data_IF_356467705644
#
_entry.id   IF_356467705644
#
_cell.length_a   1.000
_cell.length_b   1.000
_cell.length_c   1.000
_cell.angle_alpha   90.00
_cell.angle_beta   90.00
_cell.angle_gamma   90.00
#
_symmetry.space_group_name_H-M   'P 1'
#
loop_
_entity.id
_entity.type
_entity.pdbx_description
1 polymer ?
#
# COMPACT_ATOMS: atom_id res chain seq x y z
N UNK A 1 15.53 -12.81 7.87
CA UNK A 1 14.60 -12.15 7.74
C UNK A 1 14.79 -10.88 8.69
N UNK A 2 14.84 -9.47 8.63
CA UNK A 2 15.86 -8.52 9.22
C UNK A 2 14.52 -7.97 9.91
N UNK A 3 14.47 -8.20 11.20
CA UNK A 3 13.04 -7.66 12.41
C UNK A 3 13.71 -6.37 13.03
N UNK A 4 12.90 -5.11 12.80
CA UNK A 4 13.17 -3.73 13.40
C UNK A 4 12.21 -3.04 14.02
N UNK A 5 12.80 -2.76 15.50
CA UNK A 5 12.09 -2.23 16.22
C UNK A 5 11.96 -0.24 15.49
N UNK A 6 10.66 -0.06 16.05
CA UNK A 6 10.76 1.81 15.72
C UNK A 6 12.16 2.40 15.61
N UNK A 7 12.46 2.75 17.07
CA UNK A 7 13.56 3.01 17.16
C UNK A 7 14.90 2.90 16.39
N UNK A 8 15.05 1.83 15.84
CA UNK A 8 16.35 1.20 14.68
C UNK A 8 15.99 1.56 13.43
N UNK A 9 15.00 2.23 13.02
CA UNK A 9 14.55 3.03 11.59
C UNK A 9 15.59 3.76 11.75
N UNK A 10 16.59 4.47 11.33
CA UNK A 10 17.71 5.47 10.95
C UNK A 10 17.64 5.61 9.31
N UNK A 11 16.79 6.13 9.11
CA UNK A 11 16.49 6.28 7.63
C UNK A 11 16.05 8.08 7.02
N UNK A 12 16.56 8.17 6.14
CA UNK A 12 16.38 9.84 5.25
C UNK A 12 15.11 9.92 4.94
N UNK A 13 14.45 8.29 4.09
CA UNK A 13 13.79 8.00 3.05
C UNK A 13 12.79 6.63 3.84
N UNK A 14 11.54 6.56 3.68
CA UNK A 14 11.06 5.43 3.19
C UNK A 14 9.63 5.07 2.63
N UNK A 15 9.50 3.98 1.94
CA UNK A 15 8.56 3.48 1.67
C UNK A 15 7.86 2.06 2.29
N UNK A 16 7.15 2.43 3.04
CA UNK A 16 5.85 1.39 3.24
C UNK A 16 4.81 0.81 2.70
N UNK A 17 5.21 -0.41 2.53
CA UNK A 17 4.49 -1.53 1.79
C UNK A 17 3.28 -2.07 2.80
N UNK A 18 1.80 -2.02 1.74
CA UNK A 18 0.87 -2.57 2.35
C UNK A 18 0.70 -3.56 1.33
N UNK A 19 0.04 -4.53 2.00
CA UNK A 19 -0.51 -5.73 1.13
C UNK A 19 -0.76 -6.42 0.05
N UNK A 20 -1.55 -5.28 -0.30
CA UNK A 20 -2.21 -5.01 -1.87
C UNK A 20 -1.11 -5.09 -2.70
N UNK A 21 -0.08 -3.56 -2.52
CA UNK A 21 0.62 -3.17 -3.82
C UNK A 21 1.75 -4.39 -3.38
N UNK A 22 2.30 -5.09 -2.72
CA UNK A 22 2.89 -6.55 -3.09
C UNK A 22 2.73 -7.43 -3.20
N UNK A 23 1.36 -8.02 -3.61
CA UNK A 23 0.44 -9.11 -4.48
C UNK A 23 0.44 -8.61 -5.71
N UNK A 24 0.20 -7.13 -6.01
CA UNK A 24 0.17 -6.39 -7.37
C UNK A 24 1.56 -7.33 -7.94
N UNK A 25 2.41 -6.53 -7.25
CA UNK A 25 3.68 -6.36 -7.97
C UNK A 25 4.30 -8.32 -8.24
N UNK A 26 3.74 -8.88 -7.49
CA UNK A 26 4.50 -10.80 -7.27
C UNK A 26 3.56 -11.67 -8.38
N UNK A 27 1.83 -10.42 -8.77
CA UNK A 27 1.04 -11.06 -9.54
C UNK A 27 1.57 -10.97 -10.74
N UNK A 28 1.68 -9.60 -11.75
CA UNK A 28 3.21 -8.83 -12.36
C UNK A 28 4.10 -10.02 -12.75
N UNK A 29 4.81 -10.70 -11.64
CA UNK A 29 6.20 -11.10 -11.71
C UNK A 29 7.17 -10.16 -11.52
N UNK A 30 6.52 -8.97 -11.25
CA UNK A 30 7.63 -8.13 -10.64
C UNK A 30 8.30 -7.55 -9.65
N UNK A 31 8.35 -8.51 -8.91
CA UNK A 31 8.70 -8.40 -7.44
C UNK A 31 10.28 -7.84 -7.61
N UNK A 32 10.88 -9.00 -8.04
CA UNK A 32 12.14 -8.37 -8.18
C UNK A 32 12.96 -7.06 -8.60
N UNK A 33 11.66 -6.41 -9.41
CA UNK A 33 11.82 -5.11 -9.31
C UNK A 33 11.92 -4.16 -7.99
N UNK A 34 11.45 -4.72 -7.07
CA UNK A 34 11.82 -3.96 -5.50
C UNK A 34 13.34 -4.21 -5.13
N UNK A 35 13.78 -5.00 -5.94
CA UNK A 35 15.45 -5.34 -5.74
C UNK A 35 16.25 -4.10 -6.33
N UNK A 36 15.83 -4.30 -7.70
CA UNK A 36 16.09 -2.81 -8.18
C UNK A 36 15.82 -1.56 -8.23
N UNK A 37 15.05 -1.65 -7.45
CA UNK A 37 14.66 0.04 -7.26
C UNK A 37 15.32 0.24 -5.93
N UNK A 38 15.53 -0.70 -4.61
CA UNK A 38 16.06 -0.51 -3.32
C UNK A 38 17.82 -0.58 -3.68
N UNK A 39 18.56 -0.75 -5.12
CA UNK A 39 19.68 -0.74 -5.18
C UNK A 39 20.25 1.11 -4.78
N UNK A 40 19.00 1.63 -6.06
CA UNK A 40 18.81 3.47 -6.24
C UNK A 40 18.71 4.14 -5.01
N UNK A 41 17.82 3.61 -4.04
CA UNK A 41 17.01 4.56 -2.94
C UNK A 41 17.62 4.71 -1.50
N UNK A 42 18.15 5.51 -1.14
CA UNK A 42 18.98 6.29 -0.43
C UNK A 42 17.88 5.89 0.75
N UNK A 43 16.93 4.58 1.39
CA UNK A 43 16.13 4.64 2.23
C UNK A 43 15.38 3.36 2.30
N UNK A 44 14.47 2.70 3.47
CA UNK A 44 14.29 1.43 3.26
C UNK A 44 12.59 1.33 2.84
N UNK A 45 12.72 0.31 2.49
CA UNK A 45 11.52 -0.09 2.18
C UNK A 45 10.79 -0.92 3.76
N UNK A 46 9.85 -0.97 3.95
CA UNK A 46 9.56 -1.26 5.39
C UNK A 46 7.77 -2.14 4.74
N UNK A 47 7.60 -3.60 5.71
CA UNK A 47 6.39 -3.82 5.79
C UNK A 47 6.03 -3.72 7.45
N UNK A 48 5.16 -4.00 7.69
CA UNK A 48 4.96 -4.38 9.01
C UNK A 48 4.27 -5.87 9.73
N UNK A 49 4.56 -6.29 10.83
CA UNK A 49 4.19 -7.64 11.01
C UNK A 49 2.87 -7.87 10.63
N UNK A 50 2.00 -7.15 10.59
CA UNK A 50 0.46 -7.17 9.90
C UNK A 50 0.61 -7.77 8.56
N UNK A 51 1.13 -6.98 7.62
CA UNK A 51 1.40 -7.24 6.34
C UNK A 51 2.39 -8.68 5.93
N UNK A 52 3.59 -8.70 6.97
CA UNK A 52 3.79 -10.12 6.93
C UNK A 52 2.83 -11.29 7.22
N UNK A 53 2.64 -11.07 7.74
CA UNK A 53 1.57 -12.14 8.18
C UNK A 53 0.45 -12.33 7.10
N UNK A 54 -0.23 -11.40 6.52
CA UNK A 54 -1.19 -11.67 5.08
C UNK A 54 0.26 -12.22 4.49
N UNK A 55 0.67 -11.74 3.62
CA UNK A 55 1.37 -12.10 2.40
C UNK A 55 2.24 -13.18 2.34
N UNK A 56 2.90 -13.72 3.88
CA UNK A 56 4.00 -14.22 3.80
C UNK A 56 3.50 -16.04 4.90
N UNK A 57 3.05 -15.35 6.06
CA UNK A 57 2.91 -16.20 6.98
C UNK A 57 1.72 -17.10 6.63
N UNK A 58 0.67 -16.67 6.54
CA UNK A 58 -0.73 -17.70 6.56
C UNK A 58 -0.38 -17.68 5.11
N UNK A 59 -0.33 -17.66 3.92
CA UNK A 59 -0.57 -18.02 2.51
C UNK A 59 0.76 -19.30 2.44
N UNK A 60 1.60 -18.97 3.21
CA UNK A 60 2.69 -20.31 3.11
C UNK A 60 2.31 -21.55 3.63
N UNK A 61 0.89 -21.52 4.52
CA UNK A 61 -0.04 -22.68 4.69
C UNK A 61 -0.74 -23.11 3.78
N UNK A 62 -0.61 -22.47 3.02
CA UNK A 62 -1.91 -23.02 1.77
C UNK A 62 -1.39 -23.23 0.77
N UNK A 63 -1.52 -24.55 0.64
CA UNK A 63 -0.89 -25.03 -0.97
C UNK A 63 -0.70 -24.47 -2.35
N UNK A 64 -2.31 -23.42 -2.42
CA UNK A 64 -2.80 -22.65 -3.60
C UNK A 64 -1.77 -21.58 -3.19
N UNK A 65 -1.62 -20.83 -2.66
CA UNK A 65 -0.75 -19.43 -2.17
C UNK A 65 0.96 -19.39 -2.08
N UNK A 66 1.33 -21.03 -1.64
CA UNK A 66 2.49 -21.08 -1.06
C UNK A 66 3.77 -20.54 -1.73
N UNK A 67 3.71 -21.33 -2.87
CA UNK A 67 4.54 -20.33 -4.03
C UNK A 67 5.21 -18.99 -4.15
N UNK A 68 3.63 -18.11 -4.11
CA UNK A 68 3.41 -16.75 -4.01
C UNK A 68 3.92 -16.25 -2.91
N UNK A 69 3.63 -16.45 -1.39
CA UNK A 69 4.55 -16.33 -0.53
C UNK A 69 6.02 -16.59 -0.39
N UNK A 70 6.21 -17.83 -1.11
CA UNK A 70 7.82 -18.02 -1.05
C UNK A 70 8.85 -16.91 -1.82
N UNK A 71 8.04 -16.85 -2.78
CA UNK A 71 8.71 -15.79 -3.88
C UNK A 71 8.45 -14.49 -2.98
N UNK A 72 7.84 -13.40 -2.11
CA UNK A 72 7.61 -12.78 -1.37
C UNK A 72 8.86 -12.78 -0.47
N UNK A 73 8.68 -13.79 0.31
CA UNK A 73 9.64 -14.15 1.49
C UNK A 73 11.20 -14.20 1.33
N UNK A 74 11.82 -14.38 -0.36
CA UNK A 74 13.08 -14.42 -0.12
C UNK A 74 13.49 -12.95 -0.82
N UNK A 75 12.10 -12.07 -1.03
CA UNK A 75 12.66 -10.69 -1.07
C UNK A 75 13.47 -10.03 0.67
N UNK A 76 12.03 -10.06 1.19
CA UNK A 76 12.28 -9.98 2.44
C UNK A 76 13.52 -10.51 3.35
N UNK A 77 13.63 -12.15 2.96
CA UNK A 77 15.03 -12.88 3.94
C UNK A 77 16.30 -12.07 3.02
N UNK A 78 16.70 -11.91 2.04
CA UNK A 78 17.42 -10.75 1.19
C UNK A 78 17.56 -9.25 1.55
N UNK A 79 16.38 -8.93 2.84
CA UNK A 79 16.60 -7.36 3.41
C UNK A 79 16.38 -6.45 2.72
N UNK A 80 15.51 -6.99 1.41
CA UNK A 80 14.91 -5.99 0.59
C UNK A 80 14.03 -5.17 0.89
N UNK A 81 12.95 -6.19 1.51
CA UNK A 81 11.97 -5.54 3.03
C UNK A 81 12.36 -5.80 3.70
N UNK A 82 12.14 -4.24 5.10
CA UNK A 82 12.47 -4.74 6.53
C UNK A 82 11.58 -4.95 7.27
N UNK A 83 10.94 -5.92 8.17
CA UNK A 83 9.64 -6.42 8.48
C UNK A 83 9.79 -5.13 10.08
N UNK A 84 8.49 -4.87 10.42
CA UNK A 84 8.69 -3.58 11.47
C UNK A 84 8.19 -4.40 12.48
N UNK A 85 8.38 -5.15 13.91
CA UNK A 85 7.91 -5.37 14.68
C UNK A 85 7.71 -4.61 15.83
N UNK A 86 6.83 -3.89 15.97
CA UNK A 86 7.04 -2.95 17.66
C UNK A 86 5.51 -2.81 18.15
N UNK A 87 5.55 -2.64 19.37
CA UNK A 87 4.27 -2.78 20.12
C UNK A 87 3.38 -1.95 20.66
N UNK A 88 4.28 -0.78 19.85
CA UNK A 88 3.66 0.90 19.85
C UNK A 88 3.11 0.88 18.74
N UNK A 89 3.54 0.29 16.96
CA UNK A 89 3.23 0.54 16.14
C UNK A 89 1.43 -0.50 16.02
N UNK A 90 1.75 -1.41 16.97
CA UNK A 90 0.62 -2.56 17.24
C UNK A 90 -0.32 -1.81 18.16
N UNK A 91 -0.37 -1.15 18.83
CA UNK A 91 -1.22 -0.40 19.86
C UNK A 91 -1.86 0.49 18.96
N UNK A 92 -1.02 1.38 18.29
CA UNK A 92 -1.11 2.95 16.89
C UNK A 92 -2.38 1.91 16.12
N UNK A 93 -2.31 0.89 15.40
CA UNK A 93 -3.13 -0.16 14.29
C UNK A 93 -4.06 -0.47 15.22
N UNK A 94 -3.98 -0.74 16.00
CA UNK A 94 -5.65 -1.10 16.88
C UNK A 94 -6.34 0.48 16.93
N UNK A 95 -5.40 1.37 17.46
CA UNK A 95 -6.77 2.41 17.77
C UNK A 95 -7.46 2.78 16.36
N UNK A 96 -6.65 3.23 14.81
CA UNK A 96 -6.18 3.63 13.54
C UNK A 96 -7.86 2.33 13.19
N UNK A 97 -7.14 1.48 13.55
CA UNK A 97 -8.61 -0.10 13.18
C UNK A 97 -9.73 0.52 13.19
N UNK A 98 -9.92 1.13 14.80
CA UNK A 98 -11.24 1.41 15.28
C UNK A 98 -11.50 2.39 14.81
N UNK A 99 -11.12 3.50 14.94
CA UNK A 99 -11.26 4.70 14.33
C UNK A 99 -12.01 4.67 12.85
N UNK A 100 -11.34 4.27 11.78
CA UNK A 100 -11.17 3.90 10.58
C UNK A 100 -12.58 3.12 10.40
N UNK A 101 -13.01 2.08 11.12
CA UNK A 101 -14.23 1.23 10.97
C UNK A 101 -15.32 1.76 11.70
N UNK A 102 -14.92 2.97 12.69
CA UNK A 102 -16.30 3.93 13.03
C UNK A 102 -17.00 4.90 12.25
N UNK A 103 -16.10 5.10 11.45
CA UNK A 103 -16.52 6.11 10.16
C UNK A 103 -17.81 6.30 9.58
N UNK A 104 -18.24 4.92 9.20
CA UNK A 104 -19.21 4.94 8.03
C UNK A 104 -20.15 3.91 8.59
N UNK A 105 -21.64 3.97 8.73
CA UNK A 105 -22.91 2.94 8.86
C UNK A 105 -24.08 3.33 8.34
N UNK A 106 -24.89 1.89 8.27
CA UNK A 106 -25.35 2.17 7.37
C UNK A 106 -26.68 1.62 8.74
N UNK A 107 -27.65 1.81 8.49
CA UNK A 107 -29.07 2.19 9.84
C UNK A 107 -28.56 1.60 11.00
N UNK A 108 -27.46 2.80 11.33
CA UNK A 108 -26.93 2.19 13.13
C UNK A 108 -25.78 0.91 12.87
N UNK A 109 -25.30 0.47 12.07
CA UNK A 109 -24.27 -0.90 12.13
C UNK A 109 -23.07 0.11 11.07
N UNK A 110 -22.20 0.30 11.65
CA UNK A 110 -20.87 0.38 11.70
C UNK A 110 -20.32 -0.55 10.10
N UNK A 111 -19.75 -0.08 9.43
CA UNK A 111 -19.11 -0.61 8.57
C UNK A 111 -18.00 -0.43 8.52
N UNK A 112 -16.82 -2.06 7.90
CA UNK A 112 -15.60 -2.21 8.40
C UNK A 112 -15.39 -1.59 7.01
N UNK A 113 -14.33 -0.60 6.92
CA UNK A 113 -13.72 0.21 5.93
C UNK A 113 -12.19 -0.69 5.11
N UNK A 114 -11.44 -0.45 6.60
CA UNK A 114 -9.82 -1.28 6.97
C UNK A 114 -10.03 -2.27 7.62
N UNK A 115 -8.62 -3.00 7.06
CA UNK A 115 -8.19 -4.57 7.74
C UNK A 115 -6.98 -4.10 8.23
N UNK A 116 -6.32 -4.99 8.70
CA UNK A 116 -5.49 -4.77 9.98
C UNK A 116 -4.09 -4.49 9.24
N UNK A 117 -3.66 -4.76 8.15
CA UNK A 117 -2.54 -4.49 7.32
C UNK A 117 -3.15 -2.87 7.06
N UNK A 118 -3.58 -2.61 6.44
CA UNK A 118 -3.84 -1.02 6.01
C UNK A 118 -3.36 0.13 6.99
N UNK A 119 -4.29 -0.30 8.32
CA UNK A 119 -4.76 0.26 9.21
C UNK A 119 -2.55 0.35 10.16
N UNK A 120 -2.14 -0.95 9.83
CA UNK A 120 -1.00 -0.95 10.57
C UNK A 120 0.23 -0.33 9.38
N UNK A 121 0.09 -0.07 8.37
CA UNK A 121 0.65 0.48 7.43
C UNK A 121 0.75 2.16 7.83
N UNK A 122 -0.89 2.84 7.88
CA UNK A 122 -0.78 4.41 8.15
C UNK A 122 0.00 4.53 9.52
N UNK A 123 -0.47 3.42 10.58
CA UNK A 123 0.10 3.51 11.81
C UNK A 123 1.79 3.62 11.89
N UNK A 124 2.35 3.19 11.29
CA UNK A 124 3.81 3.02 10.84
C UNK A 124 4.07 3.90 10.56
N UNK A 125 3.53 4.53 9.32
CA UNK A 125 3.68 6.03 8.70
C UNK A 125 3.91 7.09 9.64
N UNK A 126 2.83 7.04 10.70
CA UNK A 126 2.75 8.42 11.52
C UNK A 126 3.96 8.09 12.64
N UNK A 127 4.27 6.90 13.14
CA UNK A 127 5.22 7.02 14.24
C UNK A 127 6.59 7.25 13.95
N UNK A 128 6.92 6.85 12.85
CA UNK A 128 8.00 6.85 11.36
C UNK A 128 9.01 8.94 11.95
N UNK A 129 9.76 8.71 12.69
CA UNK A 129 9.84 10.31 12.70
C UNK A 129 10.84 10.72 11.29
N UNK A 130 10.47 10.53 10.22
CA UNK A 130 10.86 10.92 9.03
C UNK A 130 10.28 11.44 8.71
N UNK A 131 10.84 12.78 7.80
CA UNK A 131 9.64 14.02 7.58
C UNK A 131 8.51 13.36 6.38
N UNK A 132 7.42 13.85 6.30
CA UNK A 132 6.28 13.85 5.59
C UNK A 132 6.52 13.46 3.74
N UNK A 133 7.72 14.46 3.68
CA UNK A 133 8.25 14.61 1.79
C UNK A 133 8.79 13.61 1.48
N UNK A 134 9.08 12.67 2.20
CA UNK A 134 10.78 11.60 2.55
C UNK A 134 9.97 10.12 3.01
N UNK A 135 8.77 10.25 2.82
CA UNK A 135 7.89 8.92 3.34
C UNK A 135 6.51 8.90 2.66
N UNK A 136 6.04 7.62 2.02
CA UNK A 136 5.25 7.14 1.77
C UNK A 136 4.56 5.76 2.25
N UNK A 137 3.08 5.54 1.92
CA UNK A 137 3.04 4.48 1.93
C UNK A 137 2.29 4.04 0.39
N UNK A 138 2.50 2.93 0.05
CA UNK A 138 2.59 2.31 -1.08
C UNK A 138 0.88 1.21 -0.70
N UNK A 139 0.24 1.62 -1.07
CA UNK A 139 -1.43 0.79 -1.18
C UNK A 139 -2.44 1.18 -2.76
N UNK A 140 -2.50 -0.22 -3.36
CA UNK A 140 -3.13 -0.08 -4.42
C UNK A 140 -4.97 -0.03 -3.81
N UNK A 141 -5.20 -0.16 -2.61
CA UNK A 141 -6.96 -0.42 -2.75
C UNK A 141 -7.25 1.14 -2.30
N UNK A 142 -8.73 1.15 -3.32
CA UNK A 142 -9.31 2.31 -3.32
C UNK A 142 -10.44 2.75 -2.52
N UNK A 143 -10.83 2.04 -1.31
CA UNK A 143 -11.11 2.36 -0.24
C UNK A 143 -10.20 3.06 1.13
N UNK A 144 -9.01 2.32 1.22
CA UNK A 144 -8.13 3.07 2.69
C UNK A 144 -7.41 4.50 1.87
N UNK A 145 -6.80 4.35 0.66
CA UNK A 145 -6.62 5.74 -0.31
C UNK A 145 -7.60 6.86 -0.09
N UNK A 146 -8.68 6.28 -0.29
CA UNK A 146 -9.98 7.45 -0.17
C UNK A 146 -10.54 8.00 1.11
N UNK A 147 -10.29 6.64 1.90
CA UNK A 147 -10.14 7.15 3.62
C UNK A 147 -9.13 8.38 3.68
N UNK A 148 -7.63 8.10 3.44
CA UNK A 148 -6.73 8.74 3.97
C UNK A 148 -6.98 10.37 2.88
N UNK A 149 -7.30 10.21 1.73
CA UNK A 149 -7.02 11.26 0.55
C UNK A 149 -8.55 12.60 0.78
N UNK A 150 -10.06 11.44 1.23
CA UNK A 150 -11.32 12.35 0.70
C UNK A 150 -12.36 11.53 1.77
N UNK A 151 -12.29 11.45 2.66
CA UNK A 151 -13.08 10.61 3.95
C UNK A 151 -14.22 10.75 3.03
N UNK A 152 -15.14 11.95 3.14
CA UNK A 152 -16.50 12.40 3.12
C UNK A 152 -16.95 11.60 1.19
N UNK A 153 -15.69 11.49 0.43
CA UNK A 153 -16.09 11.08 -0.89
C UNK A 153 -16.29 9.58 -0.94
N UNK A 154 -15.60 9.20 0.09
CA UNK A 154 -15.58 7.26 0.53
C UNK A 154 -17.33 7.06 0.99
N UNK A 155 -17.99 7.98 1.81
CA UNK A 155 -19.20 7.58 1.93
C UNK A 155 -20.16 7.47 0.31
N UNK A 156 -20.23 8.70 -0.58
CA UNK A 156 -20.53 8.61 -1.46
C UNK A 156 -20.39 7.39 -2.73
N UNK A 157 -18.91 6.77 -2.60
CA UNK A 157 -18.61 5.35 -3.01
C UNK A 157 -19.11 4.03 -2.30
N UNK A 158 -19.78 4.14 -1.37
CA UNK A 158 -19.55 2.94 -1.25
C UNK A 158 -21.31 3.23 -0.83
N UNK A 159 -22.27 4.07 -0.80
CA UNK A 159 -23.55 4.60 -0.85
C UNK A 159 -24.05 3.76 -2.69
N UNK A 160 -23.14 4.44 -3.16
CA UNK A 160 -23.22 3.42 -4.53
C UNK A 160 -23.26 2.45 -4.93
N UNK A 161 -22.75 1.97 -4.31
CA UNK A 161 -22.36 0.61 -4.22
C UNK A 161 -23.14 -1.01 -3.56
N UNK A 162 -23.62 -0.04 -2.31
CA UNK A 162 -24.51 -1.16 -1.96
C UNK A 162 -26.26 -0.50 -1.66
N UNK A 163 -26.17 0.35 -2.54
CA UNK A 163 -27.44 1.32 -2.63
C UNK A 163 -28.44 1.59 -1.74
N UNK A 164 -27.90 2.18 -0.45
CA UNK A 164 -27.66 2.54 0.71
C UNK A 164 -27.57 3.83 1.37
N UNK A 165 -28.32 4.57 2.25
CA UNK A 165 -27.60 5.63 2.25
C UNK A 165 -26.71 5.62 3.50
N UNK A 166 -25.68 6.09 3.54
CA UNK A 166 -24.80 6.10 4.51
C UNK A 166 -24.93 7.22 5.45
N UNK A 167 -24.64 6.63 6.70
CA UNK A 167 -24.18 7.99 7.93
C UNK A 167 -23.02 8.32 7.98
N UNK A 168 -22.51 9.22 8.05
CA UNK A 168 -20.58 9.88 8.31
C UNK A 168 -20.62 10.31 9.58
N UNK A 169 -19.35 10.06 10.44
CA UNK A 169 -19.03 10.58 11.68
C UNK A 169 -18.01 11.86 11.13
N UNK A 170 -18.52 12.90 11.45
CA UNK A 170 -17.43 13.78 10.84
C UNK A 170 -16.89 14.01 11.99
N UNK A 171 -16.55 14.24 13.42
CA UNK A 171 -15.09 13.95 13.72
C UNK A 171 -14.30 12.99 13.82
N UNK A 172 -14.42 11.71 12.77
CA UNK A 172 -13.91 10.69 12.80
C UNK A 172 -13.20 11.43 10.92
N UNK A 173 -13.83 11.64 10.01
CA UNK A 173 -13.97 12.17 9.00
C UNK A 173 -12.79 13.28 8.85
N UNK A 174 -12.73 14.22 10.09
CA UNK A 174 -12.01 15.06 10.10
C UNK A 174 -10.54 14.88 10.48
N UNK A 175 -10.84 14.04 11.25
CA UNK A 175 -9.70 13.09 11.62
C UNK A 175 -8.44 12.58 10.35
N UNK A 176 -9.20 11.81 9.65
CA UNK A 176 -8.24 11.37 8.62
C UNK A 176 -8.12 12.46 7.40
N UNK A 177 -8.87 13.06 7.60
CA UNK A 177 -8.78 14.57 6.31
C UNK A 177 -7.47 15.65 7.15
N UNK A 178 -6.77 15.16 8.03
CA UNK A 178 -6.24 16.23 8.76
C UNK A 178 -4.43 15.12 8.67
N UNK A 179 -4.79 14.08 8.14
CA UNK A 179 -3.72 13.42 8.42
C UNK A 179 -2.94 13.92 6.86
N UNK A 180 -1.66 14.61 7.04
CA UNK A 180 -0.95 14.51 5.87
C UNK A 180 -0.08 13.25 5.31
N UNK A 181 -0.71 12.03 4.96
CA UNK A 181 -0.29 10.95 4.79
C UNK A 181 0.26 10.88 2.81
N UNK A 182 1.28 10.83 2.56
CA UNK A 182 1.58 10.55 1.46
C UNK A 182 1.07 8.76 0.85
N UNK A 183 1.03 9.07 -0.04
CA UNK A 183 0.24 7.43 -0.65
C UNK A 183 0.59 7.50 -2.51
N UNK A 184 0.89 6.34 -2.80
CA UNK A 184 1.31 5.83 -3.65
C UNK A 184 0.78 4.41 -4.17
N UNK A 185 0.97 4.07 -5.31
CA UNK A 185 0.41 2.70 -5.68
C UNK A 185 1.65 2.41 -6.30
N UNK A 186 1.07 0.26 -6.50
CA UNK A 186 2.20 -0.03 -7.22
C UNK A 186 2.24 -0.04 -8.81
N UNK A 187 1.27 0.77 -9.51
CA UNK A 187 1.82 1.98 -10.49
C UNK A 187 2.86 2.93 -10.48
N UNK A 188 2.66 3.56 -9.81
CA UNK A 188 3.67 4.51 -9.86
C UNK A 188 5.24 4.01 -9.32
N UNK A 189 5.28 2.76 -8.62
CA UNK A 189 6.25 1.63 -8.33
C UNK A 189 6.70 1.44 -9.61
N UNK A 190 6.01 0.59 -10.90
CA UNK A 190 6.14 0.27 -11.85
C UNK A 190 6.88 1.61 -13.15
N UNK A 191 6.11 2.59 -13.28
CA UNK A 191 6.48 3.34 -13.59
C UNK A 191 7.89 4.19 -13.48
N UNK A 192 8.26 4.30 -11.88
CA UNK A 192 9.83 4.42 -11.77
C UNK A 192 10.64 2.88 -12.00
N UNK A 193 10.51 1.85 -12.17
CA UNK A 193 11.03 1.11 -12.54
C UNK A 193 11.32 0.64 -14.67
N UNK A 194 10.26 1.69 -14.98
CA UNK A 194 10.10 2.02 -16.52
C UNK A 194 11.11 3.19 -16.49
N UNK A 195 10.93 4.08 -16.47
CA UNK A 195 11.74 4.99 -15.88
C UNK A 195 13.46 5.14 -15.99
N UNK A 196 13.44 3.79 -14.78
CA UNK A 196 15.24 3.95 -14.15
C UNK A 196 15.04 2.61 -15.12
N UNK A 197 15.09 2.37 -16.52
CA UNK A 197 15.19 1.07 -17.10
C UNK A 197 15.75 0.34 -16.36
N UNK A 198 14.59 -0.61 -15.32
CA UNK A 198 14.68 -1.50 -14.66
C UNK A 198 13.46 -2.79 -15.03
N UNK A 199 13.02 -2.06 -15.98
CA UNK A 199 11.86 -3.30 -16.93
C UNK A 199 12.42 -3.05 -18.67
N UNK A 200 12.66 -4.05 -19.19
CA UNK A 200 13.21 -3.86 -19.98
C UNK A 200 12.57 -5.30 -21.07
N UNK A 201 11.36 -5.10 -21.21
CA UNK A 201 10.73 -5.81 -21.79
C UNK A 201 10.20 -5.33 -23.49
N UNK A 202 9.76 -4.07 -23.49
CA UNK A 202 9.13 -3.16 -24.67
C UNK A 202 10.07 -1.95 -24.78
N UNK A 203 9.69 -1.40 -25.19
CA UNK A 203 10.10 0.11 -25.63
C UNK A 203 8.29 0.83 -25.13
N UNK A 204 8.61 2.41 -24.83
CA UNK A 204 7.98 3.04 -24.85
C UNK A 204 6.73 2.95 -24.23
N UNK A 205 5.50 3.74 -24.97
CA UNK A 205 3.87 3.49 -24.53
C UNK A 205 3.28 2.17 -23.97
N UNK A 206 4.18 1.14 -25.01
CA UNK A 206 3.58 -0.33 -25.03
C UNK A 206 4.12 -0.56 -24.10
N UNK A 207 5.14 -0.36 -23.27
CA UNK A 207 5.51 -1.21 -21.99
C UNK A 207 4.91 -0.32 -21.10
N UNK A 208 4.82 1.08 -20.93
CA UNK A 208 3.73 1.61 -20.21
C UNK A 208 2.35 0.75 -19.82
N UNK A 209 1.77 0.60 -21.11
CA UNK A 209 0.48 0.62 -21.16
C UNK A 209 0.46 -1.10 -20.60
N UNK A 210 1.01 -2.13 -20.61
CA UNK A 210 1.62 -3.73 -20.41
C UNK A 210 1.49 -3.23 -18.88
N UNK A 211 2.19 -2.40 -18.09
CA UNK A 211 2.73 -2.55 -16.75
C UNK A 211 1.82 -2.36 -15.68
N UNK A 212 0.95 -0.83 -16.61
CA UNK A 212 -0.21 -0.36 -15.64
C UNK A 212 -1.79 -1.15 -16.05
N UNK A 213 -2.03 -1.47 -17.39
CA UNK A 213 -3.20 -2.51 -16.87
C UNK A 213 -3.15 -3.85 -16.71
N UNK A 214 -1.61 -4.17 -16.08
CA UNK A 214 -1.29 -5.71 -15.41
C UNK A 214 -1.56 -5.16 -14.42
N UNK A 215 -1.32 -4.24 -13.80
CA UNK A 215 -1.71 -3.22 -11.92
C UNK A 215 -2.88 -3.75 -11.74
N UNK A 216 -3.69 -2.78 -12.69
CA UNK A 216 -4.82 -2.44 -12.66
C UNK A 216 -5.50 -3.81 -12.58
N UNK A 217 -5.61 -5.24 -14.10
CA UNK A 217 -6.01 -6.10 -13.55
C UNK A 217 -5.68 -7.43 -12.27
N UNK A 218 -4.73 -6.71 -11.78
CA UNK A 218 -4.32 -7.62 -10.32
C UNK A 218 -4.85 -6.28 -9.13
N UNK A 219 -5.80 -5.54 -9.28
CA UNK A 219 -6.51 -4.75 -8.47
C UNK A 219 -5.47 -3.47 -7.78
N UNK A 220 -4.82 -2.73 -8.47
CA UNK A 220 -4.49 -1.48 -8.55
C UNK A 220 -5.59 -0.73 -9.02
N UNK A 221 -5.94 0.15 -8.24
CA UNK A 221 -6.84 1.38 -8.41
C UNK A 221 -6.38 2.88 -9.40
N UNK A 222 -6.08 2.20 -10.57
CA UNK A 222 -6.05 3.15 -11.42
C UNK A 222 -6.93 3.70 -12.72
N UNK A 223 -7.28 4.55 -12.96
CA UNK A 223 -8.30 4.69 -14.00
C UNK A 223 -7.68 4.72 -15.24
N UNK A 224 -8.54 4.23 -16.53
CA UNK A 224 -8.08 4.48 -17.87
C UNK A 224 -7.11 5.73 -18.89
N UNK A 225 -7.92 7.14 -17.93
CA UNK A 225 -7.76 8.35 -18.34
C UNK A 225 -6.09 8.35 -17.13
N UNK A 226 -5.73 8.25 -15.60
CA UNK A 226 -4.62 8.03 -15.30
C UNK A 226 -3.78 7.19 -16.55
N UNK A 227 -3.70 6.15 -16.95
CA UNK A 227 -2.84 5.11 -18.00
C UNK A 227 -2.38 6.20 -19.28
N UNK A 228 -3.79 6.78 -19.96
CA UNK A 228 -3.43 7.57 -20.77
C UNK A 228 -2.77 9.00 -20.72
N UNK A 229 -2.90 9.22 -19.49
CA UNK A 229 -1.94 10.66 -19.17
C UNK A 229 0.00 9.50 -18.48
N UNK A 230 -0.20 8.56 -18.19
CA UNK A 230 1.19 8.19 -18.36
C UNK A 230 1.84 7.82 -19.62
N UNK A 231 0.62 7.40 -20.49
CA UNK A 231 1.60 7.59 -22.05
C UNK A 231 2.29 8.46 -22.36
N UNK A 232 1.88 10.07 -22.00
CA UNK A 232 2.44 10.77 -22.64
C UNK A 232 4.39 11.37 -21.72
N UNK A 233 3.96 10.87 -20.73
CA UNK A 233 5.42 11.01 -20.03
C UNK A 233 6.51 10.56 -20.94
N UNK A 234 7.25 11.24 -21.27
CA UNK A 234 8.70 10.96 -21.81
C UNK A 234 9.99 10.14 -20.61
N UNK A 235 9.54 8.71 -20.97
CA UNK A 235 10.41 7.90 -20.27
C UNK A 235 11.09 7.06 -21.06
#
# INVERSE_FOLDING_TARGET
MRELKLNDIKARKALIFDASSIITLNMLGMAELLRELKLGFDGKFLITKAVYDEIIRVPSEIKKYQLKALMVKKIVDEGVLDVVVDEVVEKSTNEILAHANSLLSVNGEKIKIIHRGEASCIALYELLSIENENKAVVIDERTTRMLLEKPYNLAKLIENKIHKKISIDDKIARYFSNKRINVIRSAEILLMGVEKQKVKLADGAKLIDAVLYGAKGYGCSISDKEIEEARKLKI
#
